data_IF_127056162835
#
_entry.id   IF_127056162835
#
_cell.length_a   1.000
_cell.length_b   1.000
_cell.length_c   1.000
_cell.angle_alpha   90.00
_cell.angle_beta   90.00
_cell.angle_gamma   90.00
#
_symmetry.space_group_name_H-M   'P 1'
#
loop_
_entity.id
_entity.type
_entity.pdbx_description
1 polymer ?
#
# COMPACT_ATOMS: atom_id res chain seq x y z
N UNK A 1 -14.47 -29.58 4.73
CA UNK A 1 -14.59 -28.46 5.42
C UNK A 1 -13.44 -27.93 4.87
N UNK A 2 -13.22 -26.57 4.41
CA UNK A 2 -12.28 -25.29 4.07
C UNK A 2 -11.95 -25.04 5.66
N UNK A 3 -10.55 -25.76 5.63
CA UNK A 3 -9.92 -25.00 6.83
C UNK A 3 -9.76 -23.61 6.16
N UNK A 4 -10.23 -22.89 7.47
CA UNK A 4 -10.20 -21.15 6.95
C UNK A 4 -8.20 -20.74 7.47
N UNK A 5 -7.97 -21.29 6.27
CA UNK A 5 -6.31 -20.44 6.13
C UNK A 5 -6.03 -19.20 6.47
N UNK A 6 -5.30 -18.99 7.16
CA UNK A 6 -5.13 -17.81 7.87
C UNK A 6 -4.36 -16.66 6.89
N UNK A 7 -4.69 -15.45 6.12
CA UNK A 7 -3.85 -14.98 5.28
C UNK A 7 -2.50 -14.71 6.10
N UNK A 8 -1.10 -15.14 4.79
CA UNK A 8 0.05 -15.17 4.83
C UNK A 8 0.24 -13.91 5.77
N UNK A 9 -0.05 -13.01 5.43
CA UNK A 9 0.24 -11.26 6.20
C UNK A 9 0.10 -11.54 7.63
N UNK A 10 -0.73 -12.35 7.68
CA UNK A 10 -1.33 -12.54 8.97
C UNK A 10 -0.09 -12.97 10.08
N UNK A 11 0.54 -14.05 9.37
CA UNK A 11 1.59 -14.64 9.94
C UNK A 11 3.13 -14.48 10.05
N UNK A 12 3.06 -12.89 9.22
CA UNK A 12 4.93 -12.80 8.93
C UNK A 12 4.87 -11.55 10.08
N UNK A 13 5.94 -11.89 10.33
CA UNK A 13 6.43 -10.89 11.79
C UNK A 13 6.93 -9.59 11.67
N UNK A 14 6.18 -8.36 11.64
CA UNK A 14 6.95 -7.02 11.46
C UNK A 14 8.33 -6.96 11.62
N UNK A 15 9.27 -7.24 12.55
CA UNK A 15 10.10 -6.94 12.47
C UNK A 15 11.32 -7.74 11.24
N UNK A 16 10.88 -8.95 11.03
CA UNK A 16 11.18 -9.80 10.11
C UNK A 16 11.16 -9.25 8.49
N UNK A 17 9.99 -8.34 8.45
CA UNK A 17 9.56 -7.60 7.30
C UNK A 17 10.28 -6.86 7.21
N UNK A 18 10.58 -5.63 8.00
CA UNK A 18 11.51 -4.51 8.20
C UNK A 18 12.60 -4.69 8.20
N UNK A 19 13.22 -5.79 8.35
CA UNK A 19 14.54 -6.07 8.44
C UNK A 19 14.97 -6.78 6.97
N UNK A 20 13.89 -7.12 6.84
CA UNK A 20 14.38 -7.56 5.12
C UNK A 20 14.44 -6.81 3.86
N UNK A 21 13.05 -5.45 4.61
CA UNK A 21 12.95 -4.76 3.56
C UNK A 21 14.07 -3.49 3.30
N UNK A 22 14.61 -3.47 4.72
CA UNK A 22 15.92 -2.39 4.56
C UNK A 22 16.71 -2.74 4.57
N UNK A 23 17.43 -3.99 3.90
CA UNK A 23 18.80 -4.52 3.67
C UNK A 23 19.24 -3.72 2.79
N UNK A 24 20.81 -3.40 2.92
CA UNK A 24 21.46 -2.49 2.09
C UNK A 24 21.37 -3.18 0.22
N UNK A 25 21.11 -4.69 -0.38
CA UNK A 25 20.56 -5.26 -0.94
C UNK A 25 19.48 -5.23 -1.78
N UNK A 26 18.45 -4.27 -0.57
CA UNK A 26 17.36 -4.19 -0.71
C UNK A 26 16.62 -2.84 -0.95
N UNK A 27 16.91 -2.18 -0.31
CA UNK A 27 16.08 -0.48 0.09
C UNK A 27 14.95 -0.33 -0.39
N UNK A 28 14.02 -1.27 -0.08
CA UNK A 28 13.06 -0.76 -0.66
C UNK A 28 12.00 -0.10 0.88
N UNK A 29 12.59 -0.01 2.08
CA UNK A 29 11.96 0.77 2.88
C UNK A 29 11.92 2.21 2.65
N UNK A 30 13.62 2.63 2.38
CA UNK A 30 13.80 3.78 2.23
C UNK A 30 13.59 4.48 1.34
N UNK A 31 13.65 3.71 -0.03
CA UNK A 31 12.97 4.43 -1.59
C UNK A 31 11.37 4.71 -0.76
N UNK A 32 10.43 3.43 -0.22
CA UNK A 32 9.36 3.87 -0.10
C UNK A 32 9.01 5.37 1.08
N UNK A 33 9.73 5.50 1.80
CA UNK A 33 9.40 5.95 2.58
C UNK A 33 9.36 7.48 1.81
N UNK A 34 11.08 7.81 1.05
CA UNK A 34 11.30 8.93 -0.07
C UNK A 34 9.98 9.00 -0.91
N UNK A 35 9.28 7.84 -1.47
CA UNK A 35 7.87 8.15 -1.94
C UNK A 35 6.39 9.00 -1.42
N UNK A 36 6.68 8.25 -0.30
CA UNK A 36 5.24 8.44 0.63
C UNK A 36 5.33 9.55 0.93
N UNK A 37 6.54 10.53 1.17
CA UNK A 37 6.91 11.80 1.22
C UNK A 37 5.83 12.70 0.41
N UNK A 38 6.53 12.45 -0.83
CA UNK A 38 6.19 13.03 -2.22
C UNK A 38 4.80 12.42 -2.24
N UNK A 39 3.98 11.55 -1.61
CA UNK A 39 2.78 11.37 -1.59
C UNK A 39 1.94 11.93 -0.95
N UNK A 40 2.17 12.53 0.35
CA UNK A 40 1.68 12.99 1.22
C UNK A 40 1.40 14.53 0.88
N UNK A 41 2.27 14.87 0.21
CA UNK A 41 2.65 16.86 -0.09
C UNK A 41 2.01 16.68 -1.54
N UNK A 42 1.69 15.83 -2.59
CA UNK A 42 1.36 16.02 -4.05
C UNK A 42 0.21 16.95 -4.16
N UNK A 43 -1.17 16.11 -3.07
CA UNK A 43 -2.48 16.60 -3.58
C UNK A 43 -2.89 17.29 -1.98
N UNK A 44 -4.25 18.33 -2.78
CA UNK A 44 -4.70 19.14 -1.42
C UNK A 44 -5.89 18.08 -1.08
N UNK A 45 -5.23 17.05 -0.01
CA UNK A 45 -6.49 16.69 0.48
C UNK A 45 -6.00 16.74 1.91
N UNK A 46 -7.08 16.70 2.87
CA UNK A 46 -7.29 16.67 3.96
C UNK A 46 -7.86 15.48 5.04
N UNK A 47 -7.81 14.28 4.44
CA UNK A 47 -7.74 13.09 4.34
C UNK A 47 -7.06 11.98 3.56
N UNK A 48 -6.44 11.52 4.57
CA UNK A 48 -5.30 10.00 3.57
C UNK A 48 -5.98 8.89 4.35
N UNK A 49 -5.74 8.00 3.03
CA UNK A 49 -6.03 6.36 3.74
C UNK A 49 -4.80 5.56 3.29
N UNK A 50 -4.28 4.89 4.04
CA UNK A 50 -3.39 4.01 3.30
C UNK A 50 -3.56 2.62 3.50
N UNK A 51 -3.79 2.37 2.82
CA UNK A 51 -3.92 0.67 2.72
C UNK A 51 -2.45 -0.11 2.89
N UNK A 52 -2.54 -0.98 3.55
CA UNK A 52 -1.10 -2.03 3.65
C UNK A 52 -1.05 -1.69 4.40
N UNK A 53 -0.62 -0.66 5.50
CA UNK A 53 0.14 0.39 6.03
C UNK A 53 1.37 -0.52 6.89
N UNK A 54 1.32 -1.73 7.13
CA UNK A 54 2.19 -2.42 7.81
C UNK A 54 2.53 -1.78 8.99
N UNK A 55 4.44 -1.74 9.69
CA UNK A 55 4.52 -0.61 10.33
C UNK A 55 4.51 0.51 10.51
N UNK A 56 3.92 1.46 9.63
CA UNK A 56 3.68 2.41 9.27
C UNK A 56 4.50 3.42 8.51
N UNK A 57 5.91 2.73 7.66
CA UNK A 57 6.64 3.40 6.98
C UNK A 57 6.53 4.43 6.29
N UNK A 58 6.94 5.80 6.59
CA UNK A 58 6.39 6.77 5.74
C UNK A 58 5.26 8.08 6.38
N UNK A 59 4.61 7.46 7.55
CA UNK A 59 3.61 7.89 8.35
C UNK A 59 4.57 9.47 9.19
N UNK A 60 5.71 9.23 9.40
CA UNK A 60 6.59 10.55 9.80
C UNK A 60 6.55 11.60 8.87
N UNK A 61 6.02 11.46 8.15
CA UNK A 61 5.80 12.65 6.66
C UNK A 61 3.94 13.63 6.86
N UNK A 62 3.03 12.23 7.21
CA UNK A 62 2.02 13.29 7.91
C UNK A 62 2.30 14.55 8.88
N UNK A 63 1.82 15.63 7.70
CA UNK A 63 1.46 16.73 8.63
C UNK A 63 0.20 17.30 9.23
N UNK A 64 0.34 17.25 10.64
CA UNK A 64 -1.12 17.71 11.28
C UNK A 64 -1.81 18.99 11.01
N UNK A 65 -1.04 20.02 10.38
CA UNK A 65 -1.64 21.21 9.58
C UNK A 65 -2.57 20.71 8.32
N UNK A 66 -2.10 19.81 7.62
CA UNK A 66 -2.55 19.48 6.37
C UNK A 66 -3.69 18.37 6.74
N UNK A 67 -3.40 17.18 7.42
CA UNK A 67 -4.32 16.21 7.54
C UNK A 67 -5.32 16.14 8.36
N UNK A 68 -6.58 16.28 8.55
CA UNK A 68 -7.26 16.03 9.95
C UNK A 68 -7.44 14.57 9.99
N UNK A 69 -7.55 13.74 9.43
CA UNK A 69 -7.08 12.29 9.64
C UNK A 69 -6.60 11.52 8.50
N UNK A 70 -5.93 10.59 9.11
CA UNK A 70 -5.28 9.98 7.94
C UNK A 70 -5.33 7.88 8.46
N UNK A 71 -6.10 7.53 7.84
CA UNK A 71 -6.58 5.85 8.14
C UNK A 71 -5.47 4.92 7.83
N UNK A 72 -4.53 4.43 8.67
CA UNK A 72 -3.94 3.08 8.17
C UNK A 72 -4.50 1.92 8.59
N UNK A 73 -4.44 1.25 7.51
CA UNK A 73 -5.71 -0.15 7.36
C UNK A 73 -4.58 -1.37 6.82
N UNK A 74 -4.87 -2.16 7.37
CA UNK A 74 -4.09 -3.32 7.56
C UNK A 74 -5.03 -4.64 7.57
N UNK A 75 -4.17 -5.89 7.62
CA UNK A 75 -5.30 -6.83 7.87
C UNK A 75 -4.55 -7.58 9.34
N UNK A 76 -3.41 -7.17 9.50
CA UNK A 76 -2.21 -7.97 10.51
C UNK A 76 -2.80 -6.37 11.58
N UNK A 77 -3.11 -7.15 12.86
CA UNK A 77 -3.72 -6.45 13.96
C UNK A 77 -2.58 -6.22 14.75
N UNK A 78 -1.61 -6.84 14.60
CA UNK A 78 -0.21 -6.84 15.38
C UNK A 78 0.75 -5.91 14.88
N UNK A 79 0.76 -5.44 13.36
CA UNK A 79 1.24 -4.60 12.65
C UNK A 79 0.46 -2.68 12.93
N UNK A 80 -0.46 -3.05 12.98
CA UNK A 80 -1.58 -2.01 13.50
C UNK A 80 -1.57 -1.39 14.79
N UNK A 81 -1.26 -2.33 15.66
CA UNK A 81 -0.94 -1.96 16.90
C UNK A 81 0.92 -1.58 17.55
N UNK A 82 1.85 -2.15 16.43
CA UNK A 82 3.00 -1.38 16.85
C UNK A 82 3.28 0.03 15.58
N UNK A 83 2.48 0.30 14.75
CA UNK A 83 2.09 1.33 14.02
C UNK A 83 1.32 2.55 15.55
N UNK A 84 0.18 2.51 15.78
CA UNK A 84 -0.22 2.71 16.63
C UNK A 84 0.83 3.84 17.66
N UNK A 85 1.42 2.69 18.45
CA UNK A 85 2.86 2.90 19.69
C UNK A 85 3.85 3.04 18.83
N UNK A 86 4.04 3.77 17.71
CA UNK A 86 5.21 4.10 17.14
C UNK A 86 4.79 5.59 16.79
N UNK A 87 3.65 5.98 16.06
CA UNK A 87 3.35 7.43 16.36
C UNK A 87 2.37 8.01 16.47
N UNK A 88 2.57 7.59 18.50
CA UNK A 88 1.90 8.36 19.43
C UNK A 88 1.62 10.07 18.70
N UNK A 89 2.67 11.01 18.29
CA UNK A 89 3.04 11.98 18.20
C UNK A 89 1.71 12.40 16.91
N UNK A 90 0.92 11.40 16.38
CA UNK A 90 -0.18 11.50 15.61
C UNK A 90 -1.66 11.32 16.02
N UNK A 91 -1.78 11.23 17.48
CA UNK A 91 -2.75 11.05 18.25
C UNK A 91 -3.50 11.92 17.59
N UNK A 92 -4.92 11.95 17.49
CA UNK A 92 -6.26 12.28 16.76
C UNK A 92 -5.99 12.75 15.44
N UNK A 93 -5.21 12.44 14.65
CA UNK A 93 -5.11 12.62 13.14
C UNK A 93 -5.30 10.93 12.29
N UNK A 94 -4.27 9.96 13.42
CA UNK A 94 -4.01 8.87 12.61
C UNK A 94 -4.81 7.29 13.47
N UNK A 95 -5.44 6.83 12.75
CA UNK A 95 -6.51 6.23 12.80
C UNK A 95 -6.36 4.31 12.64
N UNK A 96 -5.92 3.34 13.03
CA UNK A 96 -5.78 2.26 12.69
C UNK A 96 -6.86 1.74 12.67
N UNK A 97 -7.11 0.66 11.46
CA UNK A 97 -8.24 0.33 11.08
C UNK A 97 -7.97 -1.28 10.65
N UNK A 98 -8.37 -2.28 11.67
CA UNK A 98 -8.23 -3.92 11.14
C UNK A 98 -9.47 -3.82 9.98
N UNK A 99 -8.77 -4.43 8.44
CA UNK A 99 -10.12 -4.45 7.62
C UNK A 99 -9.32 -5.16 6.45
N UNK A 100 -10.19 -6.70 6.23
CA UNK A 100 -9.49 -7.33 5.35
C UNK A 100 -10.05 -6.70 3.82
N UNK A 101 -9.26 -6.50 3.15
CA UNK A 101 -9.47 -5.28 2.13
C UNK A 101 -10.35 -6.36 1.10
N UNK A 102 -10.14 -7.95 0.71
CA UNK A 102 -10.34 -8.41 -0.34
C UNK A 102 -12.11 -8.93 0.63
N UNK A 103 -12.42 -9.09 1.65
CA UNK A 103 -13.89 -9.31 2.17
C UNK A 103 -14.64 -8.36 2.71
N UNK A 104 -14.07 -7.35 3.04
CA UNK A 104 -14.86 -6.09 3.85
C UNK A 104 -14.34 -4.63 3.81
N UNK A 105 -14.43 -4.43 2.33
CA UNK A 105 -13.98 -3.03 1.25
C UNK A 105 -15.25 -2.39 2.44
N UNK A 106 -16.45 -2.48 2.11
CA UNK A 106 -17.25 -1.64 2.82
C UNK A 106 -17.10 -0.79 3.77
N UNK A 107 -16.16 -1.60 4.59
CA UNK A 107 -16.10 -0.61 6.48
C UNK A 107 -15.52 -0.01 6.32
N UNK A 108 -14.66 0.72 4.81
CA UNK A 108 -13.39 1.98 4.47
C UNK A 108 -14.63 3.19 5.06
N UNK A 109 -14.19 4.08 5.64
CA UNK A 109 -14.30 5.33 5.84
C UNK A 109 -14.19 5.84 4.39
N UNK A 110 -14.76 7.15 3.71
CA UNK A 110 -14.39 8.17 3.01
C UNK A 110 -12.95 8.81 2.93
N UNK A 111 -12.51 8.60 2.36
CA UNK A 111 -10.68 9.76 2.36
C UNK A 111 -10.58 10.21 0.92
N UNK A 112 -10.05 11.61 0.86
CA UNK A 112 -9.87 12.13 -0.41
C UNK A 112 -8.58 11.80 -1.10
N UNK A 113 -7.34 10.66 -0.61
CA UNK A 113 -6.59 10.75 -1.12
C UNK A 113 -6.56 8.97 -1.12
N UNK A 114 -6.44 7.86 -1.04
CA UNK A 114 -5.63 7.01 -1.29
C UNK A 114 -4.43 6.72 -1.77
N UNK A 115 -3.35 5.81 -0.46
CA UNK A 115 -1.85 5.26 -1.15
C UNK A 115 -1.93 3.75 -0.86
N UNK A 116 -1.95 3.17 -1.98
CA UNK A 116 -1.61 2.01 -1.53
C UNK A 116 -0.02 1.15 -2.61
N UNK A 117 1.21 1.20 -1.72
CA UNK A 117 2.42 0.89 -1.92
C UNK A 117 2.33 -0.46 -1.43
N UNK A 118 2.71 -1.53 -2.89
CA UNK A 118 3.37 -3.30 -2.60
C UNK A 118 1.67 -3.59 -2.50
N UNK A 119 0.52 -3.16 -2.38
CA UNK A 119 -0.41 -4.07 -1.92
C UNK A 119 -1.15 -4.82 -2.62
N UNK A 120 -1.95 -4.07 -4.01
CA UNK A 120 -2.24 -4.03 -5.05
C UNK A 120 -1.51 -6.23 -5.51
N UNK A 121 -0.82 -6.38 -5.26
CA UNK A 121 0.18 -7.26 -5.87
C UNK A 121 -0.36 -8.79 -5.01
N UNK A 122 -0.92 -8.02 -3.51
CA UNK A 122 -1.82 -9.39 -2.45
C UNK A 122 -3.13 -9.52 -2.83
N UNK A 123 -3.57 -7.91 -3.13
CA UNK A 123 -5.37 -8.01 -3.36
C UNK A 123 -6.33 -7.87 -4.65
N UNK A 124 -4.91 -8.14 -5.08
CA UNK A 124 -5.57 -7.81 -7.21
C UNK A 124 -6.60 -6.97 -7.39
N UNK A 125 -7.10 -6.90 -8.70
CA UNK A 125 -7.71 -5.20 -9.51
C UNK A 125 -8.77 -5.16 -8.83
N UNK A 126 -9.93 -6.14 -8.69
CA UNK A 126 -11.25 -6.37 -8.24
C UNK A 126 -11.18 -5.73 -6.61
N UNK A 127 -10.31 -5.59 -5.86
CA UNK A 127 -10.48 -5.56 -4.63
C UNK A 127 -9.83 -4.51 -4.43
N UNK A 128 -8.82 -3.85 -5.22
CA UNK A 128 -8.86 -2.58 -5.39
C UNK A 128 -9.58 -1.50 -5.63
N UNK A 129 -10.23 -1.72 -6.78
CA UNK A 129 -10.96 -1.06 -7.10
C UNK A 129 -12.13 -1.12 -6.32
N UNK A 130 -12.96 -1.81 -5.69
CA UNK A 130 -13.87 -1.81 -4.69
C UNK A 130 -13.63 -1.00 -3.00
N UNK A 131 -12.11 -1.40 -3.42
CA UNK A 131 -11.78 -0.52 -2.11
C UNK A 131 -11.47 1.29 -2.29
N UNK A 132 -11.10 1.32 -3.97
CA UNK A 132 -10.73 3.23 -3.90
C UNK A 132 -12.68 3.66 -4.19
N UNK A 133 -13.46 2.91 -4.91
CA UNK A 133 -14.57 3.42 -5.04
C UNK A 133 -15.60 3.34 -4.00
N UNK A 134 -15.24 2.58 -2.72
CA UNK A 134 -15.72 2.81 -1.10
C UNK A 134 -15.17 4.44 -0.68
N UNK A 135 -14.15 4.55 -0.75
CA UNK A 135 -13.30 5.31 -0.39
C UNK A 135 -14.26 6.73 -0.88
N UNK A 136 -14.50 6.46 -2.08
CA UNK A 136 -14.34 7.77 -3.19
C UNK A 136 -13.81 8.94 -2.88
N UNK A 137 -12.33 8.43 -3.24
CA UNK A 137 -10.84 8.97 -3.21
C UNK A 137 -11.03 10.01 -4.59
N UNK A 138 -10.34 11.11 -4.59
CA UNK A 138 -10.57 12.40 -5.53
C UNK A 138 -8.97 12.02 -6.29
N UNK A 139 -8.30 11.03 -5.08
CA UNK A 139 -6.64 11.06 -5.64
C UNK A 139 -6.04 9.56 -5.67
N UNK A 140 -5.32 8.79 -6.05
CA UNK A 140 -4.85 7.39 -5.88
C UNK A 140 -3.45 7.23 -6.48
N UNK A 141 -2.77 7.50 -5.40
CA UNK A 141 -1.32 7.29 -5.52
C UNK A 141 -0.81 5.90 -4.77
N UNK A 142 -0.44 5.13 -5.91
CA UNK A 142 -0.23 3.43 -5.58
C UNK A 142 1.21 3.53 -6.00
N UNK A 143 2.10 2.22 -5.64
CA UNK A 143 2.73 2.01 -6.05
C UNK A 143 3.34 0.36 -6.10
N UNK A 144 3.91 -0.17 -7.55
CA UNK A 144 3.57 -1.38 -7.88
C UNK A 144 5.21 -2.11 -8.28
N UNK A 145 5.69 -3.31 -7.64
CA UNK A 145 6.80 -3.31 -8.29
C UNK A 145 7.33 -4.12 -9.68
N UNK A 146 7.96 -3.44 -9.95
CA UNK A 146 8.63 -4.20 -11.28
C UNK A 146 9.74 -4.86 -11.25
N UNK A 147 9.73 -6.26 -11.80
CA UNK A 147 10.67 -7.23 -11.47
C UNK A 147 11.14 -7.03 -12.91
N UNK A 148 12.88 -7.32 -12.79
CA UNK A 148 13.61 -7.56 -14.14
C UNK A 148 13.91 -9.25 -14.59
N UNK A 149 13.71 -9.96 -13.39
CA UNK A 149 13.50 -11.36 -13.39
C UNK A 149 12.09 -11.79 -12.69
N UNK A 150 11.15 -12.25 -13.37
CA UNK A 150 10.04 -12.59 -13.39
C UNK A 150 9.64 -13.57 -12.29
N UNK A 151 10.74 -14.88 -12.00
CA UNK A 151 11.63 -15.78 -11.15
C UNK A 151 11.27 -15.67 -10.34
N UNK A 152 11.86 -14.24 -9.59
CA UNK A 152 12.39 -13.78 -8.18
C UNK A 152 11.51 -12.41 -7.93
N UNK A 153 10.42 -12.96 -7.70
CA UNK A 153 9.81 -11.27 -7.34
C UNK A 153 10.32 -10.78 -5.66
N UNK A 154 10.45 -11.94 -4.69
CA UNK A 154 11.25 -11.99 -3.71
C UNK A 154 12.83 -11.39 -3.31
N UNK A 155 13.21 -10.76 -3.34
CA UNK A 155 14.43 -10.45 -3.18
C UNK A 155 15.34 -11.26 -1.91
N UNK A 156 16.50 -11.94 -2.25
CA UNK A 156 17.62 -13.10 -1.70
C UNK A 156 17.83 -12.31 -0.27
N UNK A 157 17.24 -13.57 0.53
CA UNK A 157 17.83 -12.44 2.16
C UNK A 157 17.74 -13.75 3.13
N UNK A 158 18.35 -13.52 4.11
CA UNK A 158 18.61 -14.51 5.49
C UNK A 158 17.04 -14.48 5.92
N UNK A 159 15.85 -13.48 5.70
CA UNK A 159 14.72 -13.60 5.99
C UNK A 159 13.49 -14.57 5.04
N UNK A 160 14.17 -14.95 3.87
CA UNK A 160 13.24 -15.51 2.76
C UNK A 160 12.14 -16.30 3.13
N UNK A 161 12.78 -17.25 4.33
CA UNK A 161 11.53 -18.59 4.58
C UNK A 161 10.07 -17.73 5.11
N UNK A 162 10.16 -16.43 5.46
CA UNK A 162 9.00 -15.87 6.12
C UNK A 162 8.16 -15.48 5.19
N UNK A 163 8.45 -15.89 4.03
CA UNK A 163 7.81 -14.93 2.98
C UNK A 163 7.41 -16.25 2.00
N UNK A 164 7.57 -17.62 2.66
CA UNK A 164 7.47 -18.60 1.47
C UNK A 164 6.08 -18.81 0.98
N UNK A 165 5.35 -18.64 2.00
CA UNK A 165 3.87 -19.34 1.75
C UNK A 165 2.61 -17.64 0.93
N UNK A 166 3.75 -16.23 0.50
CA UNK A 166 3.14 -15.35 -0.13
C UNK A 166 2.96 -15.74 -1.35
N UNK A 167 3.63 -16.66 -2.15
CA UNK A 167 2.96 -17.22 -3.25
C UNK A 167 1.70 -17.93 -3.57
N UNK A 168 1.41 -18.20 -2.32
CA UNK A 168 -0.47 -18.01 -2.59
C UNK A 168 -1.30 -16.93 -2.45
N UNK A 169 -0.84 -15.89 -2.49
CA UNK A 169 -1.47 -14.89 -2.43
C UNK A 169 -1.00 -13.41 -3.69
N UNK A 170 0.17 -13.76 -4.25
CA UNK A 170 0.90 -12.97 -4.71
C UNK A 170 0.07 -12.73 -6.33
N UNK A 171 -0.37 -11.73 -7.26
CA UNK A 171 -0.43 -11.36 -8.55
C UNK A 171 1.03 -11.01 -8.91
N UNK A 172 1.23 -11.23 -10.41
CA UNK A 172 1.76 -9.95 -11.36
C UNK A 172 1.22 -8.93 -11.44
N UNK A 173 1.66 -7.73 -10.92
CA UNK A 173 0.66 -6.61 -11.37
C UNK A 173 1.87 -6.17 -12.82
N UNK A 174 0.82 -5.41 -13.90
CA UNK A 174 1.18 -4.43 -15.05
C UNK A 174 0.50 -3.42 -14.84
N UNK A 175 1.70 -2.50 -15.40
CA UNK A 175 1.48 -0.90 -15.23
C UNK A 175 -0.04 -0.75 -16.29
N UNK A 176 0.02 -1.83 -17.53
CA UNK A 176 -1.02 -1.20 -18.67
C UNK A 176 -2.10 -1.67 -17.89
N UNK A 177 -2.41 -3.19 -17.50
CA UNK A 177 -3.51 -3.47 -16.70
C UNK A 177 -3.90 -2.51 -15.24
N UNK A 178 -3.45 -2.70 -14.85
CA UNK A 178 -3.81 -1.15 -13.82
C UNK A 178 -4.29 -0.57 -13.96
N UNK A 179 -3.80 0.38 -15.50
CA UNK A 179 -3.99 2.01 -15.77
C UNK A 179 -5.36 1.21 -16.32
N UNK A 180 -5.90 0.31 -17.01
CA UNK A 180 -7.13 0.01 -17.65
C UNK A 180 -8.12 -0.15 -16.50
N UNK A 181 -7.33 -0.72 -15.30
CA UNK A 181 -8.49 -0.72 -14.62
C UNK A 181 -9.25 0.29 -13.54
N UNK A 182 -7.84 1.01 -12.98
CA UNK A 182 -8.63 2.31 -12.91
C UNK A 182 -9.23 3.01 -14.11
N UNK A 183 -9.22 3.37 -15.23
CA UNK A 183 -10.20 3.87 -16.08
C UNK A 183 -11.23 3.10 -16.20
N UNK A 184 -11.54 1.85 -15.76
CA UNK A 184 -12.79 1.35 -15.54
C UNK A 184 -13.71 1.66 -14.41
N UNK A 185 -13.33 2.67 -13.44
CA UNK A 185 -13.71 2.61 -12.53
C UNK A 185 -13.89 4.28 -12.39
N UNK A 186 -13.47 4.81 -13.77
CA UNK A 186 -13.64 6.22 -13.68
C UNK A 186 -12.71 7.25 -13.52
N UNK A 187 -11.29 6.55 -12.95
CA UNK A 187 -10.01 7.63 -12.96
C UNK A 187 -8.58 7.67 -14.05
N UNK A 188 -8.49 8.55 -14.56
CA UNK A 188 -7.05 8.77 -15.28
C UNK A 188 -6.22 8.85 -14.65
N UNK A 189 -5.09 8.44 -15.19
CA UNK A 189 -3.86 8.69 -14.99
C UNK A 189 -3.27 10.26 -15.19
N UNK A 190 -2.55 10.61 -14.02
CA UNK A 190 -1.87 12.10 -13.49
C UNK A 190 -0.39 12.13 -13.46
N UNK A 191 -0.07 11.01 -13.11
CA UNK A 191 1.91 10.99 -12.91
C UNK A 191 2.14 9.01 -12.96
N UNK A 192 3.44 9.49 -13.45
CA UNK A 192 4.35 7.96 -13.74
C UNK A 192 5.06 8.20 -13.25
N UNK A 193 6.26 7.87 -12.25
CA UNK A 193 7.22 8.21 -11.94
C UNK A 193 8.21 6.65 -11.24
N UNK A 194 9.31 6.00 -11.80
CA UNK A 194 9.84 5.14 -11.58
C UNK A 194 10.89 5.68 -10.99
N UNK A 195 10.81 4.37 -9.59
CA UNK A 195 12.68 4.56 -9.23
C UNK A 195 13.20 3.16 -8.64
N UNK A 196 14.52 3.07 -9.23
CA UNK A 196 15.39 1.70 -9.50
C UNK A 196 15.64 1.38 -7.97
N UNK A 197 15.98 0.56 -7.86
CA UNK A 197 16.34 -0.36 -6.37
C UNK A 197 17.83 -0.94 -7.10
N UNK A 198 18.76 -1.33 -5.99
CA UNK A 198 19.92 -1.62 -6.32
C UNK A 198 20.11 -3.28 -6.47
N UNK A 199 18.93 -3.81 -6.27
CA UNK A 199 18.81 -5.73 -6.63
C UNK A 199 18.72 -5.67 -7.79
N UNK A 200 18.42 -4.42 -8.87
CA UNK A 200 17.78 -4.28 -10.34
C UNK A 200 16.28 -4.29 -10.57
N UNK A 201 15.31 -4.08 -9.24
CA UNK A 201 14.36 -4.04 -9.54
C UNK A 201 13.76 -2.83 -9.49
N UNK A 202 12.60 -2.13 -9.62
CA UNK A 202 12.22 -1.15 -9.67
C UNK A 202 10.72 -1.02 -8.88
N UNK A 203 10.48 0.39 -8.02
CA UNK A 203 9.46 0.73 -7.84
C UNK A 203 8.84 1.77 -8.72
N UNK A 204 7.88 1.45 -9.26
CA UNK A 204 6.87 2.37 -10.53
C UNK A 204 5.68 3.08 -9.51
N UNK A 205 5.86 4.42 -9.24
CA UNK A 205 4.04 5.28 -8.89
C UNK A 205 3.55 5.69 -9.64
N UNK A 206 1.90 5.01 -10.09
CA UNK A 206 1.11 5.61 -10.99
C UNK A 206 0.26 6.49 -9.66
N UNK A 207 -0.41 7.56 -10.30
CA UNK A 207 -1.34 8.41 -9.38
C UNK A 207 -2.07 8.53 -10.67
N UNK A 208 -3.49 8.69 -10.03
CA UNK A 208 -4.79 8.60 -10.13
C UNK A 208 -5.69 9.74 -10.17
N UNK A 209 -6.56 10.51 -10.65
CA UNK A 209 -7.36 11.35 -10.41
C UNK A 209 -9.11 11.09 -10.57
N UNK A 210 -10.11 11.17 -9.88
CA UNK A 210 -11.20 10.45 -10.40
C UNK A 210 -11.58 11.94 -11.15
N UNK A 211 -12.16 11.13 -12.30
CA UNK A 211 -13.30 12.23 -13.54
C UNK A 211 -14.63 12.73 -13.09
N UNK A 212 -14.37 14.05 -12.90
CA UNK A 212 -15.54 14.86 -12.36
C UNK A 212 -17.08 14.66 -13.23
N UNK A 213 -17.02 13.73 -13.98
CA UNK A 213 -18.19 13.30 -14.55
C UNK A 213 -19.09 11.88 -14.22
N UNK A 214 -18.45 10.97 -12.81
CA UNK A 214 -18.47 9.81 -12.59
C UNK A 214 -19.44 9.28 -11.42
N UNK A 215 -20.40 10.49 -10.74
CA UNK A 215 -21.07 10.85 -9.82
C UNK A 215 -22.62 10.98 -10.28
#
# INVERSE_FOLDING_TARGET
MNENKNNPWEEIALDEYEAHMSLDSVKQLQAMDSIMKEQFEAYPADTAMVLGVAGGNGLRHVRREKYRTVCGVDINEGYLRKTAERYTGLSGVLECLRIDLINEAEKLPAAKLVIANLLIEYIGYDAFQRAVLQTGAEYVSCVIQINTDESKWVSDSPYLHAFDRLDEVHHQIEETALTAAMAEIGYTGILQKTKPLPNGKALLRLDFKADRNTR
#
